data_IF_049889171954
#
_entry.id   IF_049889171954
#
_cell.length_a   1.000
_cell.length_b   1.000
_cell.length_c   1.000
_cell.angle_alpha   90.00
_cell.angle_beta   90.00
_cell.angle_gamma   90.00
#
_symmetry.space_group_name_H-M   'P 1'
#
loop_
_entity.id
_entity.type
_entity.pdbx_description
1 polymer ?
#
# COMPACT_ATOMS: atom_id res chain seq x y z
N UNK A 1 16.96 6.31 16.45
CA UNK A 1 17.18 6.49 14.83
C UNK A 1 17.29 7.67 14.30
N UNK A 2 17.76 8.19 13.50
CA UNK A 2 17.38 9.48 12.02
C UNK A 2 16.56 8.83 11.56
N UNK A 3 15.34 9.31 11.01
CA UNK A 3 14.88 8.34 9.61
C UNK A 3 15.52 9.15 8.58
N UNK A 4 15.65 8.47 7.74
CA UNK A 4 16.59 8.51 6.16
C UNK A 4 15.73 9.81 5.50
N UNK A 5 16.54 10.74 4.56
CA UNK A 5 15.83 11.89 3.81
C UNK A 5 15.12 11.02 2.91
N UNK A 6 14.05 11.84 2.12
CA UNK A 6 13.71 11.36 0.93
C UNK A 6 14.56 11.17 -0.40
N UNK A 7 15.37 11.91 -0.36
CA UNK A 7 16.49 12.38 -1.29
C UNK A 7 17.18 11.15 -0.78
N UNK A 8 17.72 10.61 0.22
CA UNK A 8 18.77 9.19 0.59
C UNK A 8 17.96 8.87 0.40
N UNK A 9 16.37 8.36 0.62
CA UNK A 9 15.86 6.66 0.16
C UNK A 9 15.68 6.72 -1.25
N UNK A 10 15.61 7.85 -2.24
CA UNK A 10 15.08 7.40 -3.87
C UNK A 10 16.80 7.02 -4.23
N UNK A 11 17.98 7.51 -3.95
CA UNK A 11 19.43 7.82 -3.99
C UNK A 11 19.66 6.27 -3.91
N UNK A 12 19.16 5.48 -2.83
CA UNK A 12 20.11 4.63 -2.51
C UNK A 12 19.13 3.18 -2.98
N UNK A 13 18.10 3.36 -3.38
CA UNK A 13 16.60 2.55 -4.26
C UNK A 13 17.23 2.64 -5.88
N UNK A 14 17.85 3.98 -6.19
CA UNK A 14 18.26 4.02 -7.73
C UNK A 14 19.90 3.66 -7.95
N UNK A 15 20.57 3.11 -6.34
CA UNK A 15 21.99 2.55 -6.47
C UNK A 15 22.58 3.97 -6.87
N UNK A 16 22.25 4.84 -6.76
CA UNK A 16 23.06 5.80 -7.11
C UNK A 16 24.48 6.39 -5.81
N UNK A 17 25.20 6.51 -6.36
CA UNK A 17 26.52 8.06 -5.46
C UNK A 17 26.06 9.24 -4.94
N UNK A 18 26.54 9.50 -4.05
CA UNK A 18 26.06 11.16 -3.72
C UNK A 18 26.34 12.21 -5.01
N UNK A 19 28.01 11.84 -5.68
CA UNK A 19 28.69 12.08 -6.98
C UNK A 19 27.84 12.25 -8.03
N UNK A 20 26.74 11.11 -8.10
CA UNK A 20 26.29 10.53 -9.04
C UNK A 20 25.03 11.21 -9.81
N UNK A 21 24.02 11.17 -8.37
CA UNK A 21 23.04 12.23 -8.49
C UNK A 21 23.11 13.27 -8.28
N UNK A 22 24.35 14.05 -7.73
CA UNK A 22 24.75 15.74 -8.11
C UNK A 22 24.98 15.46 -9.40
N UNK A 23 25.79 14.64 -10.48
CA UNK A 23 25.80 14.91 -11.84
C UNK A 23 24.49 14.81 -12.82
N UNK A 24 23.52 14.49 -12.20
CA UNK A 24 22.66 13.80 -13.07
C UNK A 24 21.54 15.14 -12.99
N UNK A 25 21.23 15.31 -11.67
CA UNK A 25 20.43 16.56 -10.96
C UNK A 25 20.94 17.95 -11.53
N UNK A 26 22.39 17.99 -11.85
CA UNK A 26 23.14 19.52 -12.28
C UNK A 26 23.27 19.92 -10.64
N UNK A 27 24.02 19.74 -9.41
CA UNK A 27 24.05 20.04 -8.77
C UNK A 27 25.61 19.70 -8.04
N UNK A 28 26.06 20.41 -6.85
CA UNK A 28 26.86 19.74 -6.24
C UNK A 28 26.94 19.00 -4.93
N UNK A 29 27.59 18.00 -5.11
CA UNK A 29 27.96 16.94 -4.19
C UNK A 29 27.79 17.24 -3.18
N UNK A 30 28.87 18.13 -2.07
CA UNK A 30 28.31 18.95 -1.01
C UNK A 30 27.16 18.97 -0.52
N UNK A 31 26.16 19.79 -1.59
CA UNK A 31 24.78 20.06 -1.24
C UNK A 31 23.79 18.81 -1.09
N UNK A 32 24.09 17.42 -1.70
CA UNK A 32 23.47 16.87 -1.51
C UNK A 32 23.78 15.98 0.22
N UNK A 33 24.65 16.10 0.37
CA UNK A 33 25.57 15.44 1.35
C UNK A 33 24.86 16.44 2.62
N UNK A 34 24.88 18.00 2.60
CA UNK A 34 24.12 18.69 3.48
C UNK A 34 22.72 18.62 3.57
N UNK A 35 22.10 18.00 2.68
CA UNK A 35 20.72 17.64 2.46
C UNK A 35 20.14 16.53 3.21
N UNK A 36 20.99 15.73 2.68
CA UNK A 36 20.96 14.02 3.52
C UNK A 36 21.47 13.90 4.64
N UNK A 37 21.71 14.99 5.23
CA UNK A 37 22.47 15.04 6.69
C UNK A 37 21.40 16.27 7.64
N UNK A 38 20.31 16.91 7.00
CA UNK A 38 19.61 17.76 7.68
C UNK A 38 20.40 19.33 7.88
N UNK A 39 21.40 19.23 7.50
CA UNK A 39 21.93 20.66 7.65
C UNK A 39 21.56 21.41 6.98
N UNK A 40 20.98 21.33 5.84
CA UNK A 40 20.72 22.53 4.91
C UNK A 40 19.34 21.65 4.49
N UNK A 41 17.98 22.41 4.54
CA UNK A 41 16.80 22.12 4.04
C UNK A 41 16.55 22.66 2.22
N UNK A 42 16.46 21.61 1.74
CA UNK A 42 16.39 21.68 0.31
C UNK A 42 14.96 22.62 0.26
N UNK A 43 14.69 23.53 -1.19
CA UNK A 43 13.25 23.95 -1.42
C UNK A 43 12.65 22.48 -2.09
N UNK A 44 11.21 22.84 -2.17
CA UNK A 44 10.17 21.50 -2.80
C UNK A 44 10.91 21.56 -4.38
N UNK A 45 11.23 22.19 -5.27
CA UNK A 45 11.53 22.15 -6.54
C UNK A 45 12.95 21.52 -6.22
N UNK A 46 14.13 21.74 -5.60
CA UNK A 46 14.80 21.06 -5.37
C UNK A 46 15.01 19.23 -4.96
N UNK A 47 14.06 19.11 -3.90
CA UNK A 47 13.29 17.96 -3.93
C UNK A 47 12.68 16.95 -4.77
N UNK A 48 11.91 17.54 -5.82
CA UNK A 48 11.46 17.06 -7.06
C UNK A 48 12.69 16.59 -7.96
N UNK A 49 13.04 17.49 -7.83
CA UNK A 49 14.46 17.14 -9.32
C UNK A 49 15.56 16.51 -8.96
N UNK A 50 15.84 16.53 -7.67
CA UNK A 50 16.80 15.12 -7.22
C UNK A 50 16.35 13.50 -6.77
N UNK A 51 14.74 14.00 -6.64
CA UNK A 51 13.75 12.65 -7.14
C UNK A 51 14.15 11.95 -8.88
N UNK A 52 13.36 12.93 -9.27
CA UNK A 52 13.36 12.59 -10.47
C UNK A 52 14.64 11.84 -11.35
N UNK A 53 15.77 13.19 -10.99
CA UNK A 53 17.08 12.51 -11.59
C UNK A 53 17.32 11.19 -10.65
N UNK A 54 16.79 10.41 -9.80
CA UNK A 54 16.84 8.80 -9.63
C UNK A 54 15.40 8.04 -9.93
N UNK A 55 14.72 8.68 -11.15
CA UNK A 55 13.98 7.90 -11.58
C UNK A 55 12.84 7.63 -10.29
N UNK A 56 12.55 8.56 -9.31
CA UNK A 56 11.10 8.60 -8.54
C UNK A 56 10.44 10.33 -8.47
N UNK A 57 8.95 9.33 -8.30
CA UNK A 57 8.21 10.77 -8.44
C UNK A 57 7.66 10.73 -6.81
N UNK A 58 7.34 12.55 -6.46
CA UNK A 58 7.38 13.06 -5.21
C UNK A 58 5.80 12.51 -4.98
N UNK A 59 4.67 11.73 -4.44
CA UNK A 59 3.66 11.53 -4.24
C UNK A 59 3.28 11.69 -2.70
N UNK A 60 1.64 13.02 -2.53
CA UNK A 60 1.18 12.50 -1.49
C UNK A 60 0.86 11.17 -0.75
N UNK A 61 0.95 10.35 0.31
CA UNK A 61 0.52 9.04 0.38
C UNK A 61 -0.83 9.80 1.50
N UNK A 62 -1.74 9.42 1.40
CA UNK A 62 -2.47 9.70 2.99
C UNK A 62 -1.43 8.97 4.47
N UNK A 63 -1.95 9.45 5.71
CA UNK A 63 -1.39 9.19 6.38
C UNK A 63 -2.54 8.29 7.44
N UNK A 64 -2.25 7.06 8.05
CA UNK A 64 -2.86 6.10 8.53
C UNK A 64 -2.51 6.32 10.30
N UNK A 65 -3.88 7.10 10.68
CA UNK A 65 -3.82 6.94 12.15
C UNK A 65 -4.65 6.05 12.92
N UNK A 66 -4.17 5.26 13.97
CA UNK A 66 -4.33 4.12 15.02
C UNK A 66 -4.98 4.37 16.00
N UNK A 67 -6.45 3.66 16.19
CA UNK A 67 -6.89 3.79 17.44
C UNK A 67 -6.52 2.80 18.75
N UNK A 68 -6.11 2.25 19.52
CA UNK A 68 -5.83 1.51 20.80
C UNK A 68 -7.89 1.21 21.04
N UNK A 69 -8.24 -0.21 20.89
CA UNK A 69 -9.36 -0.50 20.90
C UNK A 69 -9.37 -1.60 22.39
N UNK A 70 -9.98 -1.39 23.26
CA UNK A 70 -10.07 -2.40 24.37
C UNK A 70 -11.16 -2.95 24.61
N UNK A 71 -11.48 -4.37 24.54
CA UNK A 71 -12.30 -5.50 24.20
C UNK A 71 -12.03 -6.20 25.71
N UNK A 72 -12.83 -6.44 26.13
CA UNK A 72 -13.19 -7.59 27.25
C UNK A 72 -12.44 -8.98 27.11
N UNK A 73 -12.88 -9.38 25.97
CA UNK A 73 -12.59 -10.90 25.61
C UNK A 73 -11.35 -11.17 24.99
N UNK A 74 -11.00 -10.14 24.21
CA UNK A 74 -9.73 -10.19 23.28
C UNK A 74 -8.55 -9.36 23.78
N UNK A 75 -8.84 -8.46 24.77
CA UNK A 75 -7.89 -7.27 25.44
C UNK A 75 -7.90 -6.30 24.34
N UNK A 76 -6.55 -5.60 24.19
CA UNK A 76 -6.15 -4.44 23.69
C UNK A 76 -5.77 -4.63 22.35
N UNK A 77 -6.06 -4.07 21.28
CA UNK A 77 -5.83 -4.43 19.47
C UNK A 77 -5.72 -2.90 19.01
N UNK A 78 -5.13 -2.75 17.81
CA UNK A 78 -4.62 -1.07 17.25
C UNK A 78 -5.80 -1.66 16.01
N UNK A 79 -6.28 -0.57 15.29
CA UNK A 79 -7.84 -0.46 14.39
C UNK A 79 -6.99 0.97 13.36
N UNK A 80 -6.99 0.81 12.51
CA UNK A 80 -6.52 2.35 11.29
C UNK A 80 -7.59 2.84 11.45
N UNK A 81 -7.93 4.23 10.88
CA UNK A 81 -8.48 5.05 10.64
C UNK A 81 -9.22 4.92 8.88
N UNK A 82 -8.03 4.25 8.23
CA UNK A 82 -8.40 3.73 6.60
C UNK A 82 -7.13 2.11 6.35
N UNK A 83 -7.54 1.61 4.93
CA UNK A 83 -6.49 0.90 4.74
C UNK A 83 -5.56 1.81 3.49
N UNK A 84 -4.34 1.11 3.77
CA UNK A 84 -3.31 1.96 2.59
C UNK A 84 -2.91 0.64 1.69
N UNK A 85 -2.13 0.91 1.29
CA UNK A 85 -0.80 0.23 0.09
C UNK A 85 0.58 -0.15 0.68
N UNK A 86 0.69 -1.28 0.76
CA UNK A 86 2.25 -1.39 0.98
C UNK A 86 3.09 -1.73 -0.58
N UNK A 87 4.43 -1.43 -0.48
CA UNK A 87 4.87 -1.21 -1.63
C UNK A 87 4.82 -2.97 -2.22
N UNK A 88 4.62 -3.09 -3.43
CA UNK A 88 4.34 -4.83 -4.17
C UNK A 88 5.92 -5.36 -3.65
N UNK A 89 7.13 -5.13 -3.52
CA UNK A 89 7.99 -6.07 -2.95
C UNK A 89 7.55 -6.34 -1.53
N UNK A 90 7.16 -5.87 -0.31
CA UNK A 90 6.47 -5.93 0.50
C UNK A 90 5.51 -6.87 0.81
N UNK A 91 4.31 -6.54 0.06
CA UNK A 91 3.43 -7.52 -0.24
C UNK A 91 3.45 -9.02 0.04
N UNK A 92 4.63 -9.43 -0.76
CA UNK A 92 5.42 -11.08 -0.74
C UNK A 92 6.23 -11.26 -0.16
N UNK A 93 7.29 -10.39 0.66
CA UNK A 93 8.01 -10.66 1.44
C UNK A 93 8.27 -11.55 2.53
N UNK A 94 9.34 -12.19 2.32
CA UNK A 94 9.66 -12.99 3.91
C UNK A 94 9.41 -12.35 5.29
N UNK A 95 8.63 -12.45 5.86
CA UNK A 95 8.62 -12.06 7.30
C UNK A 95 8.76 -12.94 8.58
N UNK A 96 9.34 -12.10 9.35
CA UNK A 96 9.86 -12.66 10.55
C UNK A 96 9.36 -12.01 11.80
N UNK A 97 8.99 -12.89 12.86
CA UNK A 97 8.66 -12.22 14.23
C UNK A 97 9.00 -13.29 15.27
N UNK A 98 9.53 -11.97 16.30
CA UNK A 98 10.15 -12.95 17.41
C UNK A 98 8.81 -13.71 18.51
N UNK A 99 8.66 -14.70 19.19
CA UNK A 99 7.65 -15.13 19.79
C UNK A 99 7.07 -14.18 21.20
N UNK A 100 8.53 -13.07 21.29
CA UNK A 100 8.20 -12.66 22.71
C UNK A 100 7.15 -11.41 21.91
N UNK A 101 7.62 -11.11 20.98
CA UNK A 101 6.23 -9.93 20.01
C UNK A 101 5.23 -9.80 20.69
N UNK A 102 4.34 -11.18 20.45
CA UNK A 102 3.18 -11.08 20.93
C UNK A 102 3.07 -12.07 22.20
N UNK A 103 1.64 -11.90 22.99
CA UNK A 103 1.31 -12.16 24.02
C UNK A 103 1.44 -13.87 23.62
N UNK A 104 1.70 -14.51 25.09
CA UNK A 104 2.18 -15.88 24.95
C UNK A 104 0.86 -16.92 24.67
N UNK A 105 -0.22 -16.42 25.02
CA UNK A 105 -1.13 -17.36 24.15
C UNK A 105 -1.36 -17.40 22.42
N UNK A 106 -0.81 -16.37 22.05
CA UNK A 106 -0.88 -16.26 20.52
C UNK A 106 0.06 -17.15 19.88
N UNK A 107 1.17 -17.02 20.40
CA UNK A 107 2.61 -18.28 20.40
C UNK A 107 2.62 -19.55 20.88
N UNK A 108 1.46 -19.89 21.80
CA UNK A 108 1.67 -21.30 22.92
C UNK A 108 2.02 -22.40 21.49
N UNK A 109 1.72 -22.63 20.58
CA UNK A 109 1.43 -23.28 19.94
C UNK A 109 3.15 -23.51 18.91
N UNK A 110 3.70 -22.15 18.65
CA UNK A 110 4.89 -21.91 18.36
C UNK A 110 6.42 -22.81 18.94
N UNK A 111 6.79 -23.81 18.31
CA UNK A 111 8.13 -24.24 18.58
C UNK A 111 9.13 -23.81 18.50
N UNK A 112 9.78 -22.97 17.72
CA UNK A 112 10.65 -22.16 17.57
C UNK A 112 10.30 -20.51 18.07
N UNK A 113 11.62 -20.35 18.37
CA UNK A 113 11.57 -18.54 19.24
C UNK A 113 11.62 -17.86 17.61
N UNK A 114 11.40 -18.16 16.69
CA UNK A 114 11.07 -16.71 15.52
C UNK A 114 10.85 -17.40 14.39
N UNK A 115 9.29 -17.01 14.01
CA UNK A 115 8.49 -18.08 12.95
C UNK A 115 8.57 -16.65 11.85
N UNK A 116 8.46 -17.73 10.26
CA UNK A 116 8.83 -17.22 8.93
C UNK A 116 7.85 -17.20 9.00
N UNK A 117 7.21 -16.19 8.07
CA UNK A 117 5.74 -16.56 6.85
C UNK A 117 6.43 -15.97 5.59
N UNK A 118 6.20 -17.25 4.64
CA UNK A 118 6.69 -16.24 3.00
C UNK A 118 5.02 -15.57 2.65
N UNK A 119 5.22 -14.82 2.62
CA UNK A 119 3.76 -13.51 2.25
C UNK A 119 3.36 -13.82 0.61
N UNK A 120 4.05 -14.62 0.30
CA UNK A 120 4.05 -14.92 -1.62
C UNK A 120 2.68 -15.93 -1.56
N UNK A 121 2.43 -16.69 -0.62
CA UNK A 121 1.71 -17.94 -0.26
C UNK A 121 0.70 -17.46 0.73
N UNK A 122 -0.61 -17.73 0.26
CA UNK A 122 -1.76 -17.33 0.58
C UNK A 122 -2.14 -17.23 1.79
N UNK A 123 -2.10 -19.27 1.91
CA UNK A 123 -2.66 -19.58 3.98
C UNK A 123 -1.41 -18.91 4.82
N UNK A 124 0.08 -18.87 4.35
CA UNK A 124 0.93 -18.27 5.33
C UNK A 124 0.21 -16.67 5.20
N UNK A 125 0.25 -16.19 4.36
CA UNK A 125 -0.15 -14.31 4.56
C UNK A 125 -1.59 -14.24 5.28
N UNK A 126 -2.51 -15.43 5.10
CA UNK A 126 -3.48 -15.20 5.97
C UNK A 126 -3.38 -15.62 7.68
N UNK A 127 -2.30 -16.55 7.89
CA UNK A 127 -2.29 -16.34 9.51
C UNK A 127 -0.91 -15.52 9.53
N UNK A 128 -0.43 -14.71 8.93
CA UNK A 128 0.38 -13.63 9.68
C UNK A 128 -0.39 -12.41 9.44
N UNK A 129 -1.15 -12.23 8.45
CA UNK A 129 -2.59 -10.73 8.55
C UNK A 129 -3.40 -11.49 9.97
N UNK A 130 -4.37 -12.77 10.05
CA UNK A 130 -4.33 -12.63 11.24
C UNK A 130 -4.11 -12.26 13.00
N UNK A 131 -2.77 -12.64 13.24
CA UNK A 131 -1.84 -12.44 14.29
C UNK A 131 -1.50 -11.16 13.98
N UNK A 132 -1.06 -10.29 12.80
CA UNK A 132 -0.88 -8.86 13.27
C UNK A 132 -1.75 -7.72 13.52
N UNK A 133 -3.17 -7.97 12.87
CA UNK A 133 -4.38 -7.55 13.26
C UNK A 133 -4.88 -7.48 14.67
N UNK A 134 -4.54 -8.83 15.45
CA UNK A 134 -5.18 -8.96 16.45
C UNK A 134 -3.85 -8.57 17.69
N UNK A 135 -3.02 -8.50 17.23
CA UNK A 135 -1.37 -8.18 18.37
C UNK A 135 -0.65 -7.87 17.72
N UNK A 136 -0.58 -7.14 16.54
CA UNK A 136 0.74 -6.47 15.80
C UNK A 136 0.48 -5.40 16.31
N UNK A 137 1.92 -4.87 16.35
CA UNK A 137 2.64 -3.61 16.50
C UNK A 137 1.71 -2.45 15.27
N UNK A 138 1.44 -1.11 15.43
CA UNK A 138 1.19 -0.32 14.54
C UNK A 138 2.09 -0.42 13.22
N UNK A 139 3.27 -0.51 13.42
CA UNK A 139 4.28 -0.57 12.36
C UNK A 139 4.36 -1.62 11.87
N UNK A 140 4.22 -2.56 12.79
CA UNK A 140 3.93 -4.04 11.67
C UNK A 140 3.03 -4.26 10.79
N UNK A 141 2.19 -3.88 11.32
CA UNK A 141 0.46 -3.91 10.72
C UNK A 141 0.98 -3.09 8.89
N UNK A 142 1.19 -1.81 9.56
CA UNK A 142 1.44 -0.89 8.71
C UNK A 142 2.58 -1.18 7.04
N UNK A 143 3.63 -1.79 7.73
CA UNK A 143 4.73 -2.47 6.56
C UNK A 143 4.51 -3.33 5.92
N UNK A 144 3.52 -4.16 6.29
CA UNK A 144 3.27 -5.79 6.19
C UNK A 144 2.06 -6.15 5.55
N UNK A 145 1.00 -5.91 6.17
CA UNK A 145 -0.50 -5.86 5.28
C UNK A 145 -1.34 -4.56 4.24
N UNK A 146 -0.87 -5.25 3.27
CA UNK A 146 -1.49 -4.63 2.30
C UNK A 146 -3.30 -4.46 2.26
N UNK A 147 -3.51 -3.37 1.75
CA UNK A 147 -5.21 -3.15 2.13
C UNK A 147 -5.56 -4.18 0.89
N UNK A 148 -5.55 -4.01 0.10
CA UNK A 148 -5.74 -5.21 -1.21
C UNK A 148 -5.76 -6.42 -0.76
N UNK A 149 -4.61 -7.07 -0.89
CA UNK A 149 -4.26 -8.46 0.01
C UNK A 149 -5.28 -8.85 1.59
N UNK A 150 -5.62 -7.87 2.10
CA UNK A 150 -6.09 -7.77 3.73
C UNK A 150 -7.52 -8.28 3.01
N UNK A 151 -8.41 -7.30 1.95
CA UNK A 151 -9.92 -7.56 1.70
C UNK A 151 -10.14 -8.79 0.73
N UNK A 152 -9.08 -8.93 0.02
CA UNK A 152 -8.75 -10.61 -0.83
C UNK A 152 -8.85 -11.78 0.39
N UNK A 153 -8.10 -11.22 1.27
CA UNK A 153 -7.87 -12.44 2.57
C UNK A 153 -9.29 -12.24 3.24
N UNK A 154 -10.23 -11.35 3.84
CA UNK A 154 -10.72 -11.32 4.75
C UNK A 154 -11.82 -12.18 4.96
N UNK A 155 -12.63 -12.66 3.66
CA UNK A 155 -13.79 -13.76 4.18
C UNK A 155 -13.25 -14.90 4.84
N UNK A 156 -11.79 -15.04 4.62
CA UNK A 156 -11.25 -16.58 4.76
C UNK A 156 -10.55 -16.23 6.11
N UNK A 157 -10.32 -15.41 6.42
CA UNK A 157 -10.07 -15.17 8.26
C UNK A 157 -11.04 -15.33 9.34
N UNK A 158 -9.90 -16.14 10.10
CA UNK A 158 -10.37 -16.64 11.48
C UNK A 158 -10.61 -15.52 12.62
N UNK A 159 -11.05 -14.57 12.45
CA UNK A 159 -10.74 -13.53 13.83
C UNK A 159 -11.98 -13.44 14.70
N UNK A 160 -11.35 -13.44 15.97
CA UNK A 160 -12.43 -12.90 17.31
C UNK A 160 -13.62 -12.08 16.65
N UNK A 161 -14.80 -11.90 17.13
CA UNK A 161 -15.65 -10.95 17.04
C UNK A 161 -15.69 -9.59 17.14
N UNK A 162 -14.95 -9.46 17.96
CA UNK A 162 -14.31 -8.09 18.52
C UNK A 162 -13.74 -7.20 17.78
N UNK A 163 -12.65 -7.78 16.72
CA UNK A 163 -11.68 -7.39 16.01
C UNK A 163 -11.98 -7.49 14.79
N UNK A 164 -12.94 -8.41 14.14
CA UNK A 164 -14.08 -8.86 12.78
C UNK A 164 -14.96 -7.74 12.69
N UNK A 165 -15.28 -6.98 14.22
CA UNK A 165 -16.17 -5.72 13.92
C UNK A 165 -15.60 -4.49 13.73
N UNK A 166 -14.46 -4.27 14.36
CA UNK A 166 -13.95 -2.96 14.37
C UNK A 166 -13.17 -2.65 13.58
N UNK A 167 -12.66 -4.31 12.57
CA UNK A 167 -12.06 -3.60 11.01
C UNK A 167 -12.89 -3.90 9.87
N UNK A 168 -14.22 -4.06 9.74
CA UNK A 168 -15.32 -4.30 8.79
C UNK A 168 -15.59 -3.23 8.35
N UNK A 169 -15.39 -1.78 9.35
CA UNK A 169 -16.02 -0.44 8.32
C UNK A 169 -14.77 0.04 7.63
N UNK A 170 -13.76 -0.57 7.30
CA UNK A 170 -12.18 -0.34 6.90
C UNK A 170 -12.65 -0.75 5.39
N UNK A 171 -13.00 -2.40 5.45
CA UNK A 171 -13.50 -3.39 4.17
C UNK A 171 -14.47 -2.76 3.64
N UNK A 172 -15.50 -2.45 3.87
CA UNK A 172 -16.77 -1.73 3.76
C UNK A 172 -16.88 -0.90 3.14
N UNK A 173 -15.84 0.21 3.52
CA UNK A 173 -15.19 1.91 3.10
C UNK A 173 -14.57 1.52 1.55
N UNK A 174 -13.76 0.27 1.85
CA UNK A 174 -12.99 0.05 0.26
C UNK A 174 -13.37 -0.09 -0.61
N UNK A 175 -14.45 -1.15 -0.39
CA UNK A 175 -15.03 -1.90 -1.19
C UNK A 175 -16.56 -1.33 -1.44
N UNK A 176 -16.86 -0.08 -1.22
CA UNK A 176 -17.85 0.42 -1.70
C UNK A 176 -18.44 0.56 -3.20
N UNK A 177 -17.13 1.15 -3.67
CA UNK A 177 -16.95 1.39 -5.21
C UNK A 177 -17.85 0.39 -6.22
N UNK A 178 -17.77 -0.75 -6.40
CA UNK A 178 -18.59 -1.59 -6.29
C UNK A 178 -20.04 -1.73 -6.57
N UNK A 179 -20.44 -0.69 -6.01
CA UNK A 179 -22.18 -0.78 -6.19
C UNK A 179 -22.42 0.56 -7.05
N UNK A 180 -21.63 1.47 -7.61
CA UNK A 180 -21.38 2.61 -8.43
C UNK A 180 -21.36 2.01 -9.97
N UNK A 181 -21.13 3.30 -10.98
CA UNK A 181 -21.12 2.57 -12.26
C UNK A 181 -20.08 2.32 -12.70
N UNK A 182 -19.52 1.21 -13.54
CA UNK A 182 -18.13 0.92 -13.68
C UNK A 182 -17.27 2.29 -13.85
N UNK A 183 -16.24 2.10 -13.18
CA UNK A 183 -14.74 2.65 -13.45
C UNK A 183 -14.66 3.02 -14.58
N UNK A 184 -14.43 4.30 -15.38
CA UNK A 184 -13.56 4.66 -16.68
C UNK A 184 -12.65 5.37 -16.61
N UNK A 185 -11.08 4.24 -16.60
CA UNK A 185 -10.34 4.37 -16.04
C UNK A 185 -9.71 6.12 -17.47
N UNK A 186 -9.40 7.17 -16.77
CA UNK A 186 -8.90 8.24 -17.28
C UNK A 186 -10.10 8.49 -18.79
N UNK A 187 -11.40 8.50 -18.47
CA UNK A 187 -12.33 8.84 -19.18
C UNK A 187 -12.32 8.16 -20.52
N UNK A 188 -11.50 7.10 -21.21
CA UNK A 188 -11.26 6.16 -22.11
C UNK A 188 -12.57 5.81 -23.07
N UNK A 189 -13.49 5.37 -21.99
CA UNK A 189 -13.95 4.33 -22.73
C UNK A 189 -15.53 5.21 -23.15
N UNK A 190 -15.39 6.11 -22.21
CA UNK A 190 -16.30 7.73 -22.49
C UNK A 190 -16.13 8.10 -23.75
N UNK A 191 -14.52 8.34 -23.88
CA UNK A 191 -14.30 9.22 -24.85
C UNK A 191 -14.98 7.89 -26.46
N UNK A 192 -13.98 6.87 -26.40
CA UNK A 192 -14.53 5.59 -27.53
C UNK A 192 -15.98 5.70 -27.58
N UNK A 193 -16.86 5.72 -26.86
CA UNK A 193 -18.32 5.83 -26.82
C UNK A 193 -18.69 6.84 -27.60
N UNK A 194 -18.08 7.87 -27.33
CA UNK A 194 -18.35 9.23 -28.47
C UNK A 194 -18.21 9.28 -29.71
N UNK A 195 -17.03 8.84 -30.01
CA UNK A 195 -16.89 8.21 -31.18
C UNK A 195 -16.95 7.61 -31.90
N UNK A 196 -17.68 6.34 -31.52
CA UNK A 196 -18.59 5.52 -31.69
C UNK A 196 -20.27 5.98 -32.03
N UNK A 197 -20.55 6.76 -31.74
CA UNK A 197 -21.99 7.31 -31.34
C UNK A 197 -23.16 6.17 -30.18
N UNK A 198 -21.94 5.51 -29.05
CA UNK A 198 -22.40 5.00 -27.75
C UNK A 198 -22.31 5.55 -26.92
N UNK A 199 -24.09 4.89 -26.03
CA UNK A 199 -24.04 5.77 -24.46
C UNK A 199 -23.02 5.03 -24.00
N UNK A 200 -22.14 5.76 -22.65
CA UNK A 200 -21.56 5.18 -21.78
C UNK A 200 -22.08 5.83 -20.39
N UNK A 201 -22.26 4.83 -19.35
CA UNK A 201 -22.16 2.90 -19.37
C UNK A 201 -22.94 2.64 -20.16
N UNK A 202 -22.40 1.66 -20.83
CA UNK A 202 -23.54 0.42 -22.16
C UNK A 202 -24.07 0.34 -21.15
N UNK A 203 -25.29 0.20 -21.80
CA UNK A 203 -26.53 -0.57 -21.14
C UNK A 203 -26.46 -2.38 -20.71
N UNK A 204 -26.93 -2.48 -19.31
CA UNK A 204 -26.33 -3.99 -19.22
C UNK A 204 -26.48 -5.24 -20.18
N UNK A 205 -27.89 -5.24 -21.00
CA UNK A 205 -28.10 -5.96 -22.68
C UNK A 205 -28.08 -5.30 -23.95
N UNK A 206 -26.90 -4.38 -24.19
CA UNK A 206 -26.63 -4.20 -25.52
C UNK A 206 -26.23 -5.22 -26.16
N UNK A 207 -27.36 -5.59 -27.16
CA UNK A 207 -27.25 -6.38 -28.54
C UNK A 207 -26.62 -5.72 -29.85
N UNK A 208 -26.05 -4.87 -29.88
CA UNK A 208 -25.88 -3.97 -30.66
C UNK A 208 -24.66 -4.77 -31.97
N UNK A 209 -24.83 -4.68 -33.33
CA UNK A 209 -23.82 -5.17 -34.21
C UNK A 209 -22.58 -3.43 -34.14
N UNK A 210 -21.77 -3.62 -33.87
CA UNK A 210 -20.57 -2.53 -34.52
C UNK A 210 -20.89 -2.71 -36.12
N UNK A 211 -21.06 -1.00 -36.45
CA UNK A 211 -21.25 -0.23 -37.79
C UNK A 211 -19.88 -0.76 -38.13
N UNK A 212 -20.20 -1.74 -39.63
CA UNK A 212 -18.86 -1.55 -39.73
C UNK A 212 -18.56 0.04 -40.96
N UNK A 213 -17.19 0.55 -40.39
CA UNK A 213 -17.22 1.72 -41.63
C UNK A 213 -17.20 1.37 -42.75
N UNK A 214 -17.93 2.41 -43.19
CA UNK A 214 -18.20 2.40 -44.74
C UNK A 214 -16.84 3.13 -45.66
N UNK A 215 -16.09 2.25 -45.91
CA UNK A 215 -15.08 2.82 -46.81
C UNK A 215 -15.22 3.61 -47.51
N UNK A 216 -14.97 5.03 -47.28
CA UNK A 216 -15.02 6.30 -48.35
C UNK A 216 -14.36 6.37 -49.50
N UNK A 217 -14.53 5.99 -50.59
CA UNK A 217 -14.15 5.76 -51.80
C UNK A 217 -13.83 7.36 -52.19
#
# INVERSE_FOLDING_TARGET
MSSKTVIEVARRAAGLSQRRLAEIARTQQSSISEYERRRKSPTLDVVERLLDAADHELIAKPMVFWDLVEDADVGSFWVPDKLWSVPVPNCFAKVQAFKYVFPPEATQDWTEFVRTWDLSKEEERIDYYELVVQHGMDKMVEDSVDGVLLIQAWPQMTLPSAVRRAWQPLIDEATRTHDGPPLDPDGVSEWMAGEVKLGWPLPKRWRGAVPRSSSVT
#
